data_IF_820235267606
#
_entry.id   IF_820235267606
#
_cell.length_a   1.000
_cell.length_b   1.000
_cell.length_c   1.000
_cell.angle_alpha   90.00
_cell.angle_beta   90.00
_cell.angle_gamma   90.00
#
_symmetry.space_group_name_H-M   'P 1'
#
loop_
_entity.id
_entity.type
_entity.pdbx_description
1 polymer ?
#
# COMPACT_ATOMS: atom_id res chain seq x y z
N UNK A 1 -30.24 49.56 -13.24
CA UNK A 1 -29.44 48.21 -13.33
C UNK A 1 -29.78 47.60 -11.93
N UNK A 2 -30.59 46.79 -11.29
CA UNK A 2 -30.98 46.08 -10.24
C UNK A 2 -29.95 45.14 -9.70
N UNK A 3 -28.73 45.40 -8.70
CA UNK A 3 -27.67 44.63 -8.72
C UNK A 3 -28.72 43.45 -7.74
N UNK A 4 -28.20 42.04 -7.92
CA UNK A 4 -28.66 41.31 -7.39
C UNK A 4 -27.68 40.85 -5.82
N UNK A 5 -27.82 41.73 -5.48
CA UNK A 5 -27.08 41.47 -3.76
C UNK A 5 -27.08 39.92 -3.13
N UNK A 6 -27.46 39.37 -3.58
CA UNK A 6 -27.31 37.90 -2.38
C UNK A 6 -25.71 37.63 -2.13
N UNK A 7 -25.55 38.52 -1.16
CA UNK A 7 -24.22 37.93 -0.10
C UNK A 7 -24.46 36.57 0.40
N UNK A 8 -23.14 36.22 0.35
CA UNK A 8 -23.06 35.21 1.30
C UNK A 8 -23.05 35.09 2.90
N UNK A 9 -24.13 34.46 3.33
CA UNK A 9 -24.40 34.84 4.66
C UNK A 9 -23.71 34.01 5.81
N UNK A 10 -23.20 34.53 6.89
CA UNK A 10 -22.14 33.95 8.44
C UNK A 10 -22.69 32.72 8.25
N UNK A 11 -23.81 32.26 8.03
CA UNK A 11 -24.51 30.60 8.64
C UNK A 11 -23.57 30.02 7.55
N UNK A 12 -24.32 30.50 6.49
CA UNK A 12 -23.89 29.41 5.23
C UNK A 12 -22.33 29.10 5.39
N UNK A 13 -21.43 30.25 5.47
CA UNK A 13 -19.99 29.92 6.20
C UNK A 13 -19.73 29.19 6.76
N UNK A 14 -20.30 28.83 7.86
CA UNK A 14 -20.17 28.30 8.83
C UNK A 14 -20.51 26.49 8.60
N UNK A 15 -21.07 26.46 7.80
CA UNK A 15 -21.78 25.18 7.64
C UNK A 15 -20.62 24.80 6.48
N UNK A 16 -20.35 25.49 5.57
CA UNK A 16 -19.68 24.84 4.39
C UNK A 16 -18.09 24.91 5.37
N UNK A 17 -17.77 25.38 6.08
CA UNK A 17 -16.19 24.96 7.03
C UNK A 17 -16.26 24.02 7.44
N UNK A 18 -17.33 23.65 8.17
CA UNK A 18 -17.80 22.37 9.17
C UNK A 18 -18.30 20.88 8.32
N UNK A 19 -18.66 20.93 6.88
CA UNK A 19 -18.51 19.77 5.91
C UNK A 19 -17.33 19.96 5.04
N UNK A 20 -16.37 21.10 4.76
CA UNK A 20 -15.01 20.76 4.51
C UNK A 20 -13.95 20.02 5.27
N UNK A 21 -14.42 20.51 6.80
CA UNK A 21 -13.28 19.93 7.69
C UNK A 21 -13.78 17.92 7.84
N UNK A 22 -14.89 17.58 7.73
CA UNK A 22 -15.14 16.25 7.68
C UNK A 22 -15.09 15.22 6.66
N UNK A 23 -15.15 15.99 5.56
CA UNK A 23 -14.33 15.58 4.28
C UNK A 23 -13.10 15.85 4.48
N UNK A 24 -12.32 16.33 4.48
CA UNK A 24 -10.81 16.80 4.91
C UNK A 24 -9.76 15.99 5.81
N UNK A 25 -10.72 15.08 6.86
CA UNK A 25 -10.55 13.99 8.15
C UNK A 25 -10.32 13.17 7.12
N UNK A 26 -11.53 12.89 6.43
CA UNK A 26 -11.98 11.44 5.95
C UNK A 26 -11.24 11.14 4.44
N UNK A 27 -10.59 12.12 4.17
CA UNK A 27 -9.70 11.74 2.85
C UNK A 27 -8.26 11.29 3.42
N UNK A 28 -7.55 11.95 4.78
CA UNK A 28 -6.36 12.06 4.94
C UNK A 28 -6.30 10.57 5.60
N UNK A 29 -7.02 10.34 6.62
CA UNK A 29 -7.58 8.89 6.81
C UNK A 29 -7.42 7.38 5.76
N UNK A 30 -8.53 7.84 5.07
CA UNK A 30 -8.31 7.04 3.72
C UNK A 30 -7.47 6.73 2.84
N UNK A 31 -6.53 7.72 2.58
CA UNK A 31 -5.10 7.99 1.83
C UNK A 31 -4.04 7.45 3.06
N UNK A 32 -4.02 7.55 3.83
CA UNK A 32 -3.60 6.68 5.10
C UNK A 32 -3.52 5.11 5.07
N UNK A 33 -4.34 4.76 5.20
CA UNK A 33 -4.56 3.44 5.11
C UNK A 33 -4.58 3.04 3.37
N UNK A 34 -4.63 3.39 2.64
CA UNK A 34 -4.41 2.60 1.36
C UNK A 34 -2.53 2.70 1.09
N UNK A 35 -2.01 3.46 1.63
CA UNK A 35 -0.68 3.33 1.28
C UNK A 35 0.11 2.35 3.24
N UNK A 36 -0.78 2.48 3.61
CA UNK A 36 -0.61 1.19 4.60
C UNK A 36 -0.35 -0.23 4.11
N UNK A 37 -2.45 -0.27 3.75
CA UNK A 37 -2.44 -1.77 3.14
C UNK A 37 -1.40 -2.32 1.60
N UNK A 38 -1.01 -1.20 0.83
CA UNK A 38 -0.14 -1.63 -0.27
C UNK A 38 1.32 -2.27 0.68
N UNK A 39 1.83 -1.04 1.71
CA UNK A 39 3.02 -1.56 2.47
C UNK A 39 2.83 -2.90 3.19
N UNK A 40 1.87 -3.09 4.00
CA UNK A 40 1.45 -3.94 4.66
C UNK A 40 1.66 -5.39 3.52
N UNK A 41 0.60 -5.51 2.46
CA UNK A 41 0.31 -6.37 1.78
C UNK A 41 1.96 -6.67 1.09
N UNK A 42 3.15 -5.98 0.83
CA UNK A 42 4.18 -6.37 0.29
C UNK A 42 5.11 -6.79 1.34
N UNK A 43 5.04 -6.40 2.67
CA UNK A 43 5.68 -7.10 4.21
C UNK A 43 5.27 -8.24 4.20
N UNK A 44 4.09 -8.46 4.18
CA UNK A 44 3.02 -9.74 4.46
C UNK A 44 3.57 -11.09 3.22
N UNK A 45 3.62 -10.89 1.54
CA UNK A 45 4.22 -11.18 0.82
C UNK A 45 5.41 -12.03 0.78
N UNK A 46 6.09 -10.76 1.43
CA UNK A 46 7.66 -11.23 1.79
C UNK A 46 7.85 -12.13 3.06
N UNK A 47 7.32 -11.94 3.82
CA UNK A 47 7.23 -12.84 5.47
C UNK A 47 6.63 -14.48 4.70
N UNK A 48 5.45 -14.76 4.43
CA UNK A 48 4.73 -15.34 3.60
C UNK A 48 6.11 -16.29 2.67
N UNK A 49 7.09 -15.84 1.63
CA UNK A 49 7.84 -16.01 0.49
C UNK A 49 9.06 -16.63 1.71
N UNK A 50 9.45 -16.01 2.50
CA UNK A 50 10.57 -16.62 4.25
C UNK A 50 9.90 -17.61 4.60
N UNK A 51 9.32 -17.96 4.61
CA UNK A 51 8.14 -19.02 5.71
C UNK A 51 8.68 -20.08 4.46
N UNK A 52 7.68 -19.81 3.21
CA UNK A 52 8.05 -21.03 2.10
C UNK A 52 9.53 -21.39 2.42
N UNK A 53 10.47 -20.20 1.74
CA UNK A 53 11.86 -20.56 1.72
C UNK A 53 12.37 -21.69 3.10
N UNK A 54 12.06 -21.46 4.19
CA UNK A 54 12.41 -22.12 5.47
C UNK A 54 11.87 -23.16 5.67
N UNK A 55 10.44 -23.40 4.82
CA UNK A 55 10.18 -24.72 5.15
C UNK A 55 10.58 -25.48 4.00
N UNK A 56 10.98 -25.40 3.22
CA UNK A 56 11.65 -25.82 1.46
C UNK A 56 13.08 -26.20 1.81
N UNK A 57 13.73 -25.34 2.91
CA UNK A 57 15.04 -25.62 3.01
C UNK A 57 15.23 -26.62 4.45
N UNK A 58 13.83 -26.72 5.20
CA UNK A 58 13.74 -27.59 6.35
C UNK A 58 13.67 -29.33 5.95
N UNK A 59 12.59 -28.95 4.82
CA UNK A 59 12.23 -30.55 4.13
C UNK A 59 12.99 -30.83 2.91
N UNK A 60 13.74 -30.22 2.49
CA UNK A 60 14.63 -30.77 1.88
C UNK A 60 16.35 -30.80 2.05
N UNK A 61 17.25 -31.59 1.67
CA UNK A 61 18.54 -31.07 1.97
C UNK A 61 19.23 -30.68 0.97
N UNK A 62 18.52 -30.05 -0.07
CA UNK A 62 19.38 -28.76 -1.04
C UNK A 62 18.70 -27.74 -0.67
N UNK A 63 20.23 -26.80 -0.39
CA UNK A 63 19.86 -25.31 -0.07
C UNK A 63 18.60 -24.49 -1.11
N UNK A 64 17.19 -23.85 -1.06
CA UNK A 64 16.77 -23.46 -1.53
C UNK A 64 17.03 -21.54 -1.50
N UNK A 65 16.80 -20.94 -2.41
CA UNK A 65 17.04 -19.93 -2.26
C UNK A 65 16.31 -18.55 -2.93
N UNK A 66 15.85 -17.54 -2.47
CA UNK A 66 14.71 -16.70 -2.58
C UNK A 66 15.39 -15.39 -3.45
N UNK A 67 14.81 -15.10 -4.56
CA UNK A 67 15.61 -14.07 -5.41
C UNK A 67 13.53 -13.08 -5.51
N UNK A 68 14.49 -11.68 -5.12
CA UNK A 68 13.50 -10.64 -5.13
C UNK A 68 14.04 -9.78 -6.34
N UNK A 69 13.19 -9.68 -7.20
CA UNK A 69 13.41 -9.01 -8.17
C UNK A 69 12.78 -7.88 -8.95
N UNK A 70 13.06 -6.48 -9.73
CA UNK A 70 11.96 -5.67 -9.90
C UNK A 70 12.00 -5.62 -11.31
N UNK A 71 10.81 -5.90 -12.17
CA UNK A 71 10.73 -6.06 -13.51
C UNK A 71 10.29 -4.27 -14.20
N UNK A 72 10.04 -4.45 -15.19
CA UNK A 72 10.35 -2.81 -16.11
C UNK A 72 8.74 -2.21 -15.99
N UNK A 73 8.14 -3.02 -15.76
CA UNK A 73 6.51 -2.79 -14.92
C UNK A 73 6.85 -1.88 -13.74
N UNK A 74 7.70 -1.90 -12.91
CA UNK A 74 7.68 -0.89 -12.12
C UNK A 74 7.23 -2.29 -10.40
N UNK A 75 6.80 -3.26 -11.10
CA UNK A 75 6.49 -4.36 -9.81
C UNK A 75 7.86 -5.25 -9.57
N UNK A 76 7.33 -5.69 -8.07
CA UNK A 76 8.47 -6.72 -7.50
C UNK A 76 7.70 -8.03 -7.58
N UNK A 77 8.62 -8.94 -7.63
CA UNK A 77 8.43 -10.39 -8.02
C UNK A 77 9.11 -10.93 -6.62
N UNK A 78 9.03 -12.20 -6.38
CA UNK A 78 9.38 -13.65 -5.38
C UNK A 78 9.63 -14.72 -6.76
N UNK A 79 10.52 -15.30 -6.65
CA UNK A 79 11.17 -16.64 -6.82
C UNK A 79 12.00 -17.80 -6.21
N UNK A 80 12.06 -18.44 -6.29
CA UNK A 80 12.74 -19.80 -5.45
C UNK A 80 13.75 -20.44 -6.47
N UNK A 81 14.70 -20.63 -6.03
CA UNK A 81 15.76 -21.38 -7.13
C UNK A 81 16.49 -22.21 -6.38
N UNK A 82 16.47 -23.73 -6.40
CA UNK A 82 17.29 -24.77 -5.32
C UNK A 82 18.42 -24.27 -6.11
N UNK A 83 19.22 -25.25 -5.06
CA UNK A 83 20.17 -25.24 -5.73
C UNK A 83 21.10 -26.44 -6.44
N UNK A 84 20.74 -26.61 -7.65
CA UNK A 84 21.18 -27.44 -8.31
C UNK A 84 22.63 -27.11 -8.62
N UNK A 85 23.78 -28.21 -7.38
CA UNK A 85 24.94 -28.11 -8.36
C UNK A 85 26.03 -27.20 -9.01
N UNK A 86 26.47 -26.28 -8.12
CA UNK A 86 27.98 -26.20 -8.75
C UNK A 86 28.69 -26.03 -7.45
N UNK A 87 29.94 -26.44 -7.67
CA UNK A 87 31.58 -26.78 -7.03
C UNK A 87 31.26 -25.70 -5.50
#
# INVERSE_FOLDING_TARGET
MKSNNKGFSLIELIISIAILALFSTAVVVGLGYMDMANSKKCTSKINSGLMTLKSRNMADSKRTYMHIYRYNDGNYYLTFTQADNYT
#
